data_IF_707933790316
#
_entry.id   IF_707933790316
#
_cell.length_a   1.000
_cell.length_b   1.000
_cell.length_c   1.000
_cell.angle_alpha   90.00
_cell.angle_beta   90.00
_cell.angle_gamma   90.00
#
_symmetry.space_group_name_H-M   'P 1'
#
loop_
_entity.id
_entity.type
_entity.pdbx_description
1 polymer ?
#
# COMPACT_ATOMS: atom_id res chain seq x y z
N UNK A 1 -11.26 8.29 -17.70
CA UNK A 1 -10.08 8.32 -16.92
C UNK A 1 -9.48 7.89 -17.90
N UNK A 2 -7.93 8.66 -17.91
CA UNK A 2 -7.19 8.36 -18.89
C UNK A 2 -6.14 7.20 -17.87
N UNK A 3 -5.75 6.52 -19.23
CA UNK A 3 -5.14 5.16 -18.88
C UNK A 3 -4.30 4.89 -17.78
N UNK A 4 -3.69 6.29 -17.64
CA UNK A 4 -2.40 6.48 -16.61
C UNK A 4 -2.85 6.33 -15.16
N UNK A 5 -4.08 6.55 -14.91
CA UNK A 5 -4.49 6.46 -13.66
C UNK A 5 -5.30 4.92 -13.57
N UNK A 6 -5.23 4.03 -14.28
CA UNK A 6 -5.90 2.62 -13.87
C UNK A 6 -4.44 1.99 -13.45
N UNK A 7 -3.63 2.16 -14.69
CA UNK A 7 -1.75 1.55 -14.20
C UNK A 7 -1.38 2.57 -12.31
N UNK A 8 -1.60 3.49 -12.62
CA UNK A 8 -1.16 4.03 -11.01
C UNK A 8 -2.14 2.98 -9.63
N UNK A 9 -3.88 2.84 -10.14
CA UNK A 9 -4.37 2.38 -9.33
C UNK A 9 -3.62 0.99 -8.78
N UNK A 10 -3.65 0.09 -9.55
CA UNK A 10 -3.04 -1.03 -9.24
C UNK A 10 -1.66 -1.03 -9.05
N UNK A 11 -0.49 0.17 -9.59
CA UNK A 11 0.37 -0.05 -8.45
C UNK A 11 0.49 0.33 -7.33
N UNK A 12 -0.34 1.05 -6.60
CA UNK A 12 -0.96 1.70 -5.50
C UNK A 12 -1.62 0.16 -4.35
N UNK A 13 -1.93 -0.82 -5.69
CA UNK A 13 -2.82 -1.96 -4.98
C UNK A 13 -1.62 -2.78 -4.79
N UNK A 14 -0.37 -2.86 -5.62
CA UNK A 14 0.45 -3.92 -5.49
C UNK A 14 1.42 -3.69 -4.51
N UNK A 15 1.71 -2.47 -4.17
CA UNK A 15 2.33 -1.89 -2.88
C UNK A 15 1.81 -1.76 -1.83
N UNK A 16 0.70 -2.00 -1.90
CA UNK A 16 -0.16 -1.80 -0.44
C UNK A 16 -0.44 -3.34 0.18
N UNK A 17 -0.42 -4.16 -1.07
CA UNK A 17 -0.70 -5.75 -0.86
C UNK A 17 1.10 -6.32 0.03
N UNK A 18 1.57 -6.05 -0.95
CA UNK A 18 3.38 -6.21 -0.42
C UNK A 18 3.74 -5.62 0.46
N UNK A 19 3.38 -4.44 1.09
CA UNK A 19 4.08 -4.04 2.47
C UNK A 19 3.12 -4.53 3.80
N UNK A 20 2.01 -4.71 3.34
CA UNK A 20 0.80 -5.42 4.12
C UNK A 20 1.71 -7.29 4.23
N UNK A 21 1.85 -8.03 3.49
CA UNK A 21 2.49 -9.48 3.39
C UNK A 21 4.01 -9.10 4.27
N UNK A 22 4.34 -7.56 4.07
CA UNK A 22 5.82 -7.18 4.49
C UNK A 22 5.51 -7.45 6.46
N UNK A 23 4.79 -6.45 6.79
CA UNK A 23 4.16 -6.09 7.87
C UNK A 23 3.75 -7.56 8.89
N UNK A 24 2.72 -8.38 8.17
CA UNK A 24 2.29 -9.76 8.53
C UNK A 24 3.98 -10.64 8.65
N UNK A 25 4.72 -10.36 7.59
CA UNK A 25 6.00 -11.52 8.10
C UNK A 25 6.86 -10.57 9.36
N UNK A 26 6.56 -9.75 9.52
CA UNK A 26 7.79 -8.66 10.55
C UNK A 26 8.16 -9.35 11.92
N UNK A 27 6.98 -10.20 12.61
CA UNK A 27 6.65 -10.84 13.59
C UNK A 27 7.43 -12.43 13.69
N UNK A 28 7.87 -13.03 12.52
CA UNK A 28 8.99 -14.15 12.71
C UNK A 28 10.18 -13.27 12.12
N UNK A 29 10.54 -12.79 11.30
CA UNK A 29 11.67 -12.35 11.22
C UNK A 29 12.72 -11.04 12.63
N UNK A 30 13.12 -11.15 13.07
CA UNK A 30 13.89 -10.60 14.10
C UNK A 30 15.22 -9.75 13.82
N UNK A 31 15.55 -10.20 13.01
CA UNK A 31 16.37 -9.67 11.83
C UNK A 31 15.58 -7.84 11.41
N UNK A 32 14.77 -7.73 11.10
CA UNK A 32 13.78 -6.54 10.60
C UNK A 32 13.99 -4.88 11.43
N UNK A 33 14.56 -5.37 12.63
CA UNK A 33 14.78 -4.35 14.05
C UNK A 33 15.69 -3.28 13.80
N UNK A 34 15.85 -2.63 12.36
CA UNK A 34 16.58 -1.41 11.67
C UNK A 34 15.35 -0.44 11.44
N UNK A 35 13.86 -1.55 11.16
CA UNK A 35 12.70 -0.70 10.47
C UNK A 35 12.10 -0.55 11.32
N UNK A 36 11.29 0.43 12.39
CA UNK A 36 10.24 0.23 13.41
C UNK A 36 8.79 -0.12 12.43
N UNK A 37 7.87 -1.02 13.17
CA UNK A 37 6.47 -1.56 12.64
C UNK A 37 6.20 -0.39 12.26
N UNK A 38 5.53 0.82 12.92
CA UNK A 38 4.72 1.85 12.98
C UNK A 38 5.35 2.63 11.74
N UNK A 39 6.44 2.97 11.30
CA UNK A 39 6.61 3.49 9.86
C UNK A 39 6.55 3.21 8.82
N UNK A 40 6.32 1.43 9.12
CA UNK A 40 5.54 0.76 7.76
C UNK A 40 3.97 1.09 7.74
N UNK A 41 3.38 0.66 9.20
CA UNK A 41 2.46 0.86 9.40
C UNK A 41 1.58 2.05 9.15
N UNK A 42 2.51 3.52 9.01
CA UNK A 42 2.27 4.34 8.56
C UNK A 42 2.10 4.54 7.26
N UNK A 43 3.28 4.09 6.61
CA UNK A 43 3.61 4.08 4.99
C UNK A 43 1.99 3.60 4.72
N UNK A 44 1.35 2.10 5.19
CA UNK A 44 0.90 1.06 4.61
C UNK A 44 -0.13 1.44 4.63
N UNK A 45 -0.84 1.99 5.52
CA UNK A 45 -1.91 3.10 5.61
C UNK A 45 -2.67 4.28 4.64
N UNK A 46 -1.01 5.02 4.48
CA UNK A 46 -1.23 6.46 3.80
C UNK A 46 -1.40 6.21 2.08
N UNK A 47 -0.73 4.93 1.71
CA UNK A 47 -1.32 4.14 0.48
C UNK A 47 -1.88 3.69 0.29
N UNK A 48 -2.71 2.91 0.90
CA UNK A 48 -3.87 2.25 1.11
C UNK A 48 -4.78 3.28 0.33
N UNK A 49 -5.15 3.86 1.92
CA UNK A 49 -6.14 4.77 1.91
C UNK A 49 -5.70 5.98 0.65
N UNK A 50 -4.98 6.72 0.48
CA UNK A 50 -4.71 7.92 -0.31
C UNK A 50 -4.25 7.74 -1.81
N UNK A 51 -3.92 6.45 -1.53
CA UNK A 51 -3.33 6.15 -2.69
C UNK A 51 -4.44 5.02 -3.49
N UNK A 52 -4.12 3.35 -3.28
CA UNK A 52 -5.44 2.78 -4.29
C UNK A 52 -6.56 2.94 -4.15
N UNK A 53 -7.34 3.26 -2.47
CA UNK A 53 -8.46 3.18 -2.69
C UNK A 53 -9.04 4.19 -3.05
N UNK A 54 -8.51 5.59 -2.56
CA UNK A 54 -9.22 7.53 -3.67
C UNK A 54 -9.09 6.82 -4.88
N UNK A 55 -7.54 6.64 -5.34
CA UNK A 55 -8.04 6.15 -6.76
C UNK A 55 -8.95 5.53 -7.34
N UNK A 56 -8.93 3.97 -6.82
CA UNK A 56 -9.93 2.89 -7.02
C UNK A 56 -11.44 3.62 -7.13
N UNK A 57 -11.72 4.90 -5.98
CA UNK A 57 -13.39 5.14 -5.98
C UNK A 57 -13.30 5.72 -7.30
N UNK A 58 -12.47 7.18 -7.70
CA UNK A 58 -12.48 7.91 -8.97
C UNK A 58 -12.69 6.74 -10.13
N UNK A 59 -11.74 6.09 -9.90
CA UNK A 59 -11.88 5.10 -11.28
C UNK A 59 -13.20 4.59 -11.52
N UNK A 60 -14.24 3.79 -10.44
CA UNK A 60 -15.16 3.40 -10.58
C UNK A 60 -16.30 4.45 -11.06
N UNK A 61 -16.10 5.48 -10.61
CA UNK A 61 -17.61 6.07 -10.47
C UNK A 61 -17.20 7.85 -11.31
N UNK A 62 -15.95 7.75 -12.21
CA UNK A 62 -15.51 8.67 -13.60
C UNK A 62 -15.71 8.17 -14.68
#
# INVERSE_FOLDING_TARGET
>A
MPKLFVYLTFLFFIITAFTGIIMRGMPFEHHLASIPYENILHGHSHIALLGWCFLGVFLVFS
#
